data_IF_539794577994
#
_entry.id   IF_539794577994
#
_cell.length_a   1.000
_cell.length_b   1.000
_cell.length_c   1.000
_cell.angle_alpha   90.00
_cell.angle_beta   90.00
_cell.angle_gamma   90.00
#
_symmetry.space_group_name_H-M   'P 1'
#
loop_
_entity.id
_entity.type
_entity.pdbx_description
1 polymer ?
#
# COMPACT_ATOMS: atom_id res chain seq x y z
N UNK A 1 -12.32 13.04 24.22
CA UNK A 1 -12.64 11.46 24.26
C UNK A 1 -11.99 11.01 22.71
N UNK A 2 -10.92 9.85 22.76
CA UNK A 2 -11.00 8.97 21.71
C UNK A 2 -12.51 9.21 20.38
N UNK A 3 -13.80 9.16 20.81
CA UNK A 3 -14.44 9.07 20.40
C UNK A 3 -14.56 10.74 19.52
N UNK A 4 -14.84 11.80 20.78
CA UNK A 4 -14.63 13.12 20.02
C UNK A 4 -13.48 13.42 18.44
N UNK A 5 -12.83 12.24 18.37
CA UNK A 5 -11.98 13.06 17.64
C UNK A 5 -11.63 12.02 16.43
N UNK A 6 -12.89 11.01 16.47
CA UNK A 6 -12.58 9.89 15.70
C UNK A 6 -14.23 9.57 15.26
N UNK A 7 -14.92 10.05 15.45
CA UNK A 7 -16.50 10.38 15.44
C UNK A 7 -16.92 12.23 14.68
N UNK A 8 -17.17 11.76 13.30
CA UNK A 8 -17.45 13.39 12.58
C UNK A 8 -16.45 13.22 10.63
N UNK A 9 -18.22 12.82 10.31
CA UNK A 9 -17.89 13.37 8.99
C UNK A 9 -17.72 14.78 8.48
N UNK A 10 -16.67 15.24 8.88
CA UNK A 10 -16.85 16.84 8.57
C UNK A 10 -15.16 17.05 7.70
N UNK A 11 -15.48 17.26 6.53
CA UNK A 11 -14.25 17.91 5.42
C UNK A 11 -13.85 17.14 4.67
N UNK A 12 -14.11 16.04 4.22
CA UNK A 12 -13.65 15.69 2.95
C UNK A 12 -14.22 16.22 1.44
N UNK A 13 -13.18 16.17 0.52
CA UNK A 13 -13.85 17.05 -0.53
C UNK A 13 -14.24 15.54 -1.24
N UNK A 14 -15.16 15.65 -1.93
CA UNK A 14 -15.68 14.70 -2.45
C UNK A 14 -16.89 14.98 -4.01
N UNK A 15 -15.33 15.25 -5.05
CA UNK A 15 -15.58 15.19 -6.46
C UNK A 15 -14.51 15.74 -7.34
N UNK A 16 -14.69 15.60 -8.56
CA UNK A 16 -13.65 15.72 -9.05
C UNK A 16 -13.30 17.51 -8.97
N UNK A 17 -11.78 17.65 -9.17
CA UNK A 17 -11.51 19.13 -8.96
C UNK A 17 -12.25 19.54 -10.29
N UNK A 18 -13.10 20.26 -10.18
CA UNK A 18 -13.50 21.44 -11.56
C UNK A 18 -12.25 21.95 -12.44
N UNK A 19 -12.12 21.52 -13.88
CA UNK A 19 -11.04 21.73 -14.65
C UNK A 19 -10.13 20.97 -14.73
N UNK A 20 -10.20 20.00 -13.72
CA UNK A 20 -8.68 18.68 -13.45
C UNK A 20 -9.22 17.86 -15.15
N UNK A 21 -8.29 17.37 -15.62
CA UNK A 21 -7.52 16.73 -16.33
C UNK A 21 -7.48 14.99 -16.26
N UNK A 22 -7.70 14.98 -15.27
CA UNK A 22 -7.34 13.59 -14.63
C UNK A 22 -7.98 12.65 -14.70
N UNK A 23 -9.61 12.39 -15.56
CA UNK A 23 -10.49 11.72 -16.51
C UNK A 23 -9.72 11.05 -17.43
N UNK A 24 -9.47 9.93 -17.65
CA UNK A 24 -8.92 8.62 -18.75
C UNK A 24 -10.42 8.65 -19.54
N UNK A 25 -10.28 8.87 -20.94
CA UNK A 25 -11.24 8.14 -21.76
C UNK A 25 -10.89 6.42 -22.05
N UNK A 26 -11.07 5.54 -20.89
CA UNK A 26 -10.74 4.24 -20.78
C UNK A 26 -11.64 3.29 -21.50
N UNK A 27 -10.94 2.76 -22.56
CA UNK A 27 -11.46 1.93 -24.05
C UNK A 27 -11.34 0.63 -23.09
N UNK A 28 -12.22 -0.20 -22.81
CA UNK A 28 -12.70 -1.14 -21.58
C UNK A 28 -12.06 -2.67 -22.79
N UNK A 29 -12.06 -2.38 -23.98
CA UNK A 29 -11.57 -3.01 -25.17
C UNK A 29 -10.48 -3.73 -25.03
N UNK A 30 -9.13 -2.75 -24.82
CA UNK A 30 -7.84 -2.48 -25.24
C UNK A 30 -7.77 -2.36 -26.57
N UNK A 31 -8.40 -2.22 -27.27
CA UNK A 31 -8.14 -2.15 -28.94
C UNK A 31 -7.37 -0.59 -29.34
N UNK A 32 -7.60 0.54 -28.20
CA UNK A 32 -7.19 1.96 -28.88
C UNK A 32 -5.66 1.83 -28.39
N UNK A 33 -4.92 1.37 -27.96
CA UNK A 33 -3.49 0.88 -27.76
C UNK A 33 -2.64 0.19 -28.80
N UNK A 34 -2.04 0.03 -29.01
CA UNK A 34 -0.98 -0.48 -30.31
C UNK A 34 0.52 -1.22 -29.46
N UNK A 35 1.18 0.53 -29.47
CA UNK A 35 2.27 -0.06 -28.78
C UNK A 35 2.78 -0.24 -26.88
N UNK A 36 1.85 -0.11 -26.64
CA UNK A 36 1.60 0.33 -24.93
C UNK A 36 0.94 -1.65 -24.39
N UNK A 37 1.18 -1.63 -23.20
CA UNK A 37 0.04 -2.83 -22.75
C UNK A 37 -1.15 -2.22 -22.39
N UNK A 38 -2.09 -2.96 -23.34
CA UNK A 38 -3.05 -2.38 -23.24
C UNK A 38 -3.97 -3.52 -22.03
N UNK A 39 -5.51 -3.67 -21.88
CA UNK A 39 -6.27 -4.23 -20.84
C UNK A 39 -7.72 -4.13 -21.84
N UNK A 40 -8.25 -5.18 -21.99
CA UNK A 40 -9.45 -5.58 -21.80
C UNK A 40 -10.05 -5.85 -20.35
N UNK A 41 -11.30 -5.10 -19.72
CA UNK A 41 -11.96 -5.06 -18.88
C UNK A 41 -12.82 -6.13 -18.63
N UNK A 42 -13.60 -6.78 -18.15
CA UNK A 42 -14.75 -7.60 -18.26
C UNK A 42 -15.28 -7.21 -16.68
N UNK A 43 -16.35 -7.67 -16.67
CA UNK A 43 -17.41 -7.53 -15.14
C UNK A 43 -18.38 -8.95 -15.10
N UNK A 44 -18.13 -10.03 -14.30
CA UNK A 44 -19.10 -10.64 -14.01
C UNK A 44 -19.71 -10.47 -12.74
N UNK A 45 -21.07 -10.38 -12.68
CA UNK A 45 -21.91 -10.02 -11.21
C UNK A 45 -20.80 -8.92 -10.82
N UNK A 46 -20.93 -8.87 -9.70
CA UNK A 46 -20.07 -8.35 -8.66
C UNK A 46 -18.55 -8.08 -8.73
N UNK A 47 -17.74 -9.43 -9.54
CA UNK A 47 -16.40 -9.45 -10.06
C UNK A 47 -15.54 -8.65 -11.17
N UNK A 48 -14.56 -7.90 -11.01
CA UNK A 48 -13.62 -7.64 -12.32
C UNK A 48 -12.93 -8.13 -12.45
N UNK A 49 -12.25 -8.62 -14.13
CA UNK A 49 -11.85 -9.23 -14.20
C UNK A 49 -10.80 -8.11 -15.27
N UNK A 50 -9.62 -8.82 -16.11
CA UNK A 50 -8.77 -8.05 -16.95
C UNK A 50 -7.79 -9.25 -17.87
N UNK A 51 -7.36 -8.56 -18.75
CA UNK A 51 -6.51 -9.20 -19.74
C UNK A 51 -5.93 -8.44 -20.45
N UNK A 52 -4.65 -8.83 -20.50
CA UNK A 52 -3.29 -8.25 -20.72
C UNK A 52 -3.21 -8.63 -22.93
N UNK A 53 -3.91 -7.58 -23.58
CA UNK A 53 -4.06 -7.88 -24.69
C UNK A 53 -2.72 -7.93 -25.76
N UNK A 54 -2.07 -7.00 -25.17
CA UNK A 54 -0.78 -6.47 -26.26
C UNK A 54 0.36 -7.27 -25.31
N UNK A 55 0.47 -8.30 -24.57
CA UNK A 55 1.21 -8.83 -24.01
C UNK A 55 1.24 -10.17 -24.16
N UNK A 56 2.58 -10.94 -23.90
CA UNK A 56 2.63 -12.33 -24.04
C UNK A 56 1.84 -13.38 -23.25
N UNK A 57 1.57 -12.82 -22.09
CA UNK A 57 0.69 -13.32 -21.54
C UNK A 57 -0.68 -12.68 -21.08
N UNK A 58 -1.28 -13.61 -22.10
CA UNK A 58 -2.98 -12.82 -22.25
C UNK A 58 -3.95 -13.73 -21.84
N UNK A 59 -3.93 -14.30 -20.36
CA UNK A 59 -4.68 -14.59 -19.59
C UNK A 59 -5.43 -13.74 -18.72
N UNK A 60 -6.73 -14.46 -18.55
CA UNK A 60 -7.82 -13.56 -18.42
C UNK A 60 -7.05 -13.69 -16.63
N UNK A 61 -7.14 -12.27 -15.85
CA UNK A 61 -7.00 -12.54 -14.27
C UNK A 61 -7.92 -11.54 -13.43
N UNK A 62 -8.38 -11.96 -12.03
CA UNK A 62 -9.20 -11.25 -11.05
C UNK A 62 -8.92 -10.21 -10.56
N UNK A 63 -9.04 -8.70 -11.01
CA UNK A 63 -8.84 -7.66 -10.32
C UNK A 63 -9.14 -7.80 -8.86
N UNK A 64 -10.85 -7.78 -8.71
CA UNK A 64 -11.14 -7.03 -7.52
C UNK A 64 -12.64 -7.37 -7.20
N UNK A 65 -13.57 -7.50 -6.35
CA UNK A 65 -14.85 -7.37 -6.31
C UNK A 65 -15.05 -6.21 -5.79
N UNK A 66 -16.15 -5.38 -5.98
CA UNK A 66 -17.30 -4.36 -6.15
C UNK A 66 -17.97 -4.77 -4.37
N UNK A 67 -17.30 -3.54 -3.64
CA UNK A 67 -17.44 -3.32 -1.99
C UNK A 67 -18.12 -2.15 -2.26
N UNK A 68 -19.53 -2.24 -1.60
CA UNK A 68 -20.59 -1.14 -1.36
C UNK A 68 -20.67 -1.04 -0.05
N UNK A 69 -20.29 0.25 0.81
CA UNK A 69 -20.33 0.39 2.30
C UNK A 69 -21.26 2.00 2.23
N UNK A 70 -22.94 1.28 1.47
CA UNK A 70 -23.98 2.41 1.73
C UNK A 70 -24.03 3.29 2.90
N UNK A 71 -23.94 3.05 4.06
CA UNK A 71 -24.05 3.39 5.47
C UNK A 71 -22.96 4.40 5.64
N UNK A 72 -21.69 4.68 4.56
CA UNK A 72 -20.05 5.75 4.67
C UNK A 72 -20.25 5.83 3.59
N UNK A 73 -21.05 6.04 2.42
CA UNK A 73 -20.79 6.52 1.17
C UNK A 73 -19.75 5.50 0.34
N UNK A 74 -18.75 5.01 0.43
CA UNK A 74 -17.81 4.81 0.33
C UNK A 74 -17.78 2.88 -0.89
N UNK A 75 -17.68 3.71 -1.67
CA UNK A 75 -17.62 2.48 -3.26
C UNK A 75 -16.23 2.18 -3.44
N UNK A 76 -15.92 1.04 -3.94
CA UNK A 76 -14.78 0.64 -4.60
C UNK A 76 -14.72 -0.79 -5.24
N UNK A 77 -13.03 -1.33 -5.33
CA UNK A 77 -13.16 -2.73 -5.84
C UNK A 77 -11.90 -2.89 -4.56
N UNK A 78 -11.59 -4.76 -4.23
CA UNK A 78 -11.24 -5.08 -3.44
C UNK A 78 -11.31 -6.94 -3.41
N UNK A 79 -9.83 -7.35 -2.72
CA UNK A 79 -9.48 -8.59 -3.27
C UNK A 79 -9.80 -9.60 -2.10
N UNK A 80 -10.32 -10.30 -2.16
CA UNK A 80 -10.76 -11.11 -0.91
C UNK A 80 -9.47 -12.02 -0.82
N UNK A 81 -8.82 -12.56 0.82
CA UNK A 81 -7.55 -13.17 0.88
C UNK A 81 -8.07 -14.79 -0.23
N UNK A 82 -9.00 -15.17 0.15
CA UNK A 82 -9.05 -16.32 -0.60
C UNK A 82 -8.75 -15.94 -2.38
N UNK A 83 -8.50 -14.79 -2.74
CA UNK A 83 -8.42 -14.87 -4.21
C UNK A 83 -6.89 -14.19 -4.97
N UNK A 84 -6.32 -14.51 -3.18
CA UNK A 84 -4.87 -13.77 -3.65
C UNK A 84 -4.17 -14.82 -4.26
N UNK A 85 -3.42 -14.04 -5.19
CA UNK A 85 -2.74 -15.36 -6.18
C UNK A 85 -1.39 -14.45 -7.09
N UNK A 86 -0.71 -15.35 -7.88
CA UNK A 86 0.77 -14.81 -7.60
C UNK A 86 1.93 -14.80 -7.32
N UNK A 87 2.90 -13.79 -6.86
CA UNK A 87 4.26 -13.88 -6.35
C UNK A 87 4.02 -13.50 -5.13
N UNK A 88 4.91 -14.24 -4.09
CA UNK A 88 4.99 -13.63 -2.76
C UNK A 88 6.29 -13.56 -2.40
N UNK A 89 6.11 -11.59 -1.71
CA UNK A 89 7.93 -11.69 -0.58
C UNK A 89 7.68 -12.54 0.05
N UNK A 90 9.26 -13.19 -0.22
CA UNK A 90 9.88 -14.00 1.24
C UNK A 90 11.37 -13.02 1.59
N UNK A 91 11.50 -13.09 2.63
CA UNK A 91 12.74 -12.35 3.63
C UNK A 91 13.68 -12.78 2.88
N UNK A 92 13.79 -14.69 2.73
CA UNK A 92 14.91 -15.32 2.06
C UNK A 92 15.45 -14.96 0.77
N UNK A 93 14.75 -13.97 -0.14
CA UNK A 93 14.80 -13.72 -1.71
C UNK A 93 15.58 -12.56 -1.41
N UNK A 94 15.68 -11.49 -0.31
CA UNK A 94 16.33 -10.38 0.05
C UNK A 94 17.39 -9.97 1.48
N UNK A 95 17.53 -11.31 2.10
CA UNK A 95 18.53 -11.04 2.57
C UNK A 95 19.99 -10.44 2.35
N UNK A 96 20.43 -10.50 1.48
CA UNK A 96 21.58 -10.23 0.62
C UNK A 96 21.27 -8.77 0.48
N UNK A 97 20.61 -8.34 0.11
CA UNK A 97 20.26 -7.07 0.19
C UNK A 97 19.67 -6.11 0.51
N UNK A 98 19.05 -6.41 1.57
CA UNK A 98 17.73 -5.71 3.04
C UNK A 98 18.17 -6.09 4.11
N UNK A 99 19.26 -7.14 4.12
CA UNK A 99 19.77 -8.26 5.67
C UNK A 99 18.33 -8.42 6.96
N UNK A 100 18.16 -7.93 7.69
CA UNK A 100 17.68 -8.35 8.86
C UNK A 100 16.01 -7.75 8.50
N UNK A 101 16.22 -6.77 7.72
CA UNK A 101 14.93 -5.80 7.62
C UNK A 101 13.72 -6.60 6.93
N UNK A 102 14.63 -7.76 5.87
CA UNK A 102 13.63 -8.66 5.19
C UNK A 102 12.56 -9.35 5.96
N UNK A 103 13.01 -9.51 7.14
CA UNK A 103 12.08 -10.38 8.35
C UNK A 103 11.26 -9.82 8.87
N UNK A 104 11.25 -8.46 9.02
CA UNK A 104 10.49 -7.25 9.43
C UNK A 104 9.51 -7.10 8.38
N UNK A 105 9.80 -6.93 7.37
CA UNK A 105 9.06 -6.86 5.92
C UNK A 105 7.96 -7.73 6.27
N UNK A 106 8.36 -9.34 6.07
CA UNK A 106 7.90 -10.55 6.18
C UNK A 106 6.79 -10.52 6.82
N UNK A 107 6.82 -9.91 8.52
CA UNK A 107 5.78 -10.02 9.15
C UNK A 107 4.70 -9.13 8.95
N UNK A 108 5.31 -8.07 8.98
CA UNK A 108 4.01 -6.85 8.56
C UNK A 108 3.40 -7.22 7.09
N UNK A 109 3.90 -7.34 6.34
CA UNK A 109 3.44 -8.20 5.04
C UNK A 109 2.81 -9.09 5.24
N UNK A 110 3.02 -10.20 5.64
CA UNK A 110 2.00 -11.00 6.01
C UNK A 110 0.98 -11.04 6.89
N UNK A 111 1.19 -9.96 7.55
CA UNK A 111 0.14 -9.09 8.36
C UNK A 111 -1.35 -8.90 7.51
N UNK A 112 -0.73 -7.90 6.67
CA UNK A 112 -1.23 -7.25 5.71
C UNK A 112 -2.15 -7.78 4.35
N UNK A 113 -1.19 -8.05 3.43
CA UNK A 113 -1.16 -8.99 2.24
C UNK A 113 -1.15 -10.76 2.00
N UNK A 114 -0.91 -11.17 2.95
CA UNK A 114 -0.20 -12.58 3.49
C UNK A 114 1.07 -12.54 2.19
N UNK A 115 1.88 -11.82 2.20
CA UNK A 115 3.06 -11.11 1.43
C UNK A 115 2.62 -11.25 -0.14
N UNK A 116 1.52 -11.32 -0.69
CA UNK A 116 1.79 -11.31 -1.81
C UNK A 116 1.77 -9.70 -2.54
N UNK A 117 2.27 -9.60 -3.77
CA UNK A 117 2.66 -8.13 -4.11
C UNK A 117 1.98 -7.45 -5.13
N UNK A 118 0.62 -8.59 -5.42
CA UNK A 118 -0.56 -7.76 -6.17
C UNK A 118 -1.60 -7.44 -5.56
N UNK A 119 -1.79 -7.22 -4.40
CA UNK A 119 -2.92 -7.40 -3.36
C UNK A 119 -3.10 -5.46 -3.65
N UNK A 120 -4.02 -4.97 -3.58
CA UNK A 120 -5.34 -4.01 -3.80
C UNK A 120 -6.56 -3.95 -2.94
N UNK A 121 -6.66 -2.44 -2.24
CA UNK A 121 -7.85 -1.71 -2.05
C UNK A 121 -7.87 -0.40 -2.68
N UNK A 122 -9.36 -0.52 -2.60
CA UNK A 122 -10.00 1.18 -3.28
C UNK A 122 -11.03 1.78 -2.81
N UNK A 123 -11.53 1.03 -2.04
CA UNK A 123 -13.15 0.76 -0.97
C UNK A 123 -12.78 1.94 0.08
N UNK A 124 -11.50 2.17 0.67
CA UNK A 124 -11.14 2.70 1.69
C UNK A 124 -10.84 4.35 1.69
N UNK A 125 -10.28 5.05 2.86
CA UNK A 125 -9.96 6.32 3.16
C UNK A 125 -8.71 6.87 1.90
N UNK A 126 -7.70 5.90 2.39
CA UNK A 126 -6.64 5.82 0.99
C UNK A 126 -7.18 6.00 -0.86
N UNK A 127 -8.58 5.77 -0.96
CA UNK A 127 -9.12 5.83 -1.74
C UNK A 127 -8.41 4.79 -3.61
N UNK A 128 -7.03 4.31 -2.39
CA UNK A 128 -5.98 3.30 -3.31
C UNK A 128 -5.01 2.85 -2.60
N UNK A 129 -5.04 1.51 -2.02
CA UNK A 129 -3.87 1.10 -1.61
C UNK A 129 -3.23 -0.22 -2.49
N UNK A 130 -1.68 -0.51 -2.09
CA UNK A 130 -1.24 -1.23 -3.25
C UNK A 130 -0.19 -2.03 -2.87
N UNK A 131 -0.08 -3.44 -3.06
CA UNK A 131 1.51 -4.40 -2.74
C UNK A 131 1.48 -4.90 -1.53
N UNK A 132 2.07 -5.86 -1.54
CA UNK A 132 2.36 -6.68 -0.30
C UNK A 132 2.09 -5.67 1.30
N UNK A 133 3.00 -4.26 0.87
CA UNK A 133 2.78 -3.58 2.45
C UNK A 133 1.58 -2.77 2.55
N UNK A 134 0.44 -3.02 1.50
CA UNK A 134 -0.25 -1.95 1.19
C UNK A 134 0.00 -0.32 1.88
N UNK A 135 0.49 -0.06 0.56
CA UNK A 135 1.36 1.10 0.34
C UNK A 135 -0.09 2.20 -0.17
N UNK A 136 -0.41 3.36 0.85
CA UNK A 136 -1.43 4.01 0.95
C UNK A 136 -0.91 4.97 -0.38
N UNK A 137 -2.27 6.06 -1.02
CA UNK A 137 -2.64 7.05 -1.79
C UNK A 137 -2.18 8.82 -1.66
N UNK A 138 -3.32 8.51 -0.14
CA UNK A 138 -3.15 9.43 0.06
C UNK A 138 -1.89 10.21 1.55
N UNK A 139 -0.75 9.59 1.53
CA UNK A 139 0.00 10.52 2.26
C UNK A 139 0.68 11.10 1.34
N UNK A 140 0.68 12.43 1.83
CA UNK A 140 2.27 12.79 1.02
C UNK A 140 3.13 12.64 1.39
N UNK A 141 4.73 12.20 0.41
CA UNK A 141 6.36 12.05 0.76
C UNK A 141 6.05 10.70 1.85
N UNK A 142 5.31 9.66 1.43
CA UNK A 142 5.10 8.28 2.16
C UNK A 142 3.84 7.61 1.17
N UNK A 143 4.78 5.91 1.24
CA UNK A 143 3.66 5.22 0.88
C UNK A 143 3.72 5.24 -0.80
N UNK A 144 2.74 5.21 -1.17
CA UNK A 144 2.71 5.01 -2.68
C UNK A 144 2.75 5.74 -3.76
N UNK A 145 2.99 6.86 -3.36
CA UNK A 145 3.81 8.07 -4.16
C UNK A 145 4.65 7.97 -4.67
N UNK A 146 5.48 7.52 -3.29
CA UNK A 146 6.91 7.44 -3.66
C UNK A 146 7.40 5.92 -4.81
N UNK A 147 6.38 4.88 -4.20
CA UNK A 147 6.52 3.83 -5.34
C UNK A 147 6.45 4.08 -7.06
N UNK A 148 5.04 5.45 -7.06
CA UNK A 148 5.13 5.90 -8.16
C UNK A 148 6.51 6.68 -8.96
N UNK A 149 6.98 6.85 -7.97
CA UNK A 149 8.02 7.90 -8.78
C UNK A 149 9.18 7.00 -8.81
N UNK A 150 9.87 6.05 -8.11
CA UNK A 150 10.85 5.43 -8.32
C UNK A 150 10.42 3.97 -9.51
N UNK A 151 8.87 3.61 -10.35
CA UNK A 151 8.62 2.93 -11.23
C UNK A 151 9.05 4.25 -12.40
N UNK A 152 8.94 5.19 -12.10
CA UNK A 152 9.10 6.15 -13.81
C UNK A 152 10.85 6.06 -14.19
N UNK A 153 11.73 5.40 -13.08
CA UNK A 153 13.19 5.11 -13.00
C UNK A 153 13.06 3.70 -14.13
N UNK A 154 12.07 2.73 -13.95
CA UNK A 154 11.20 1.83 -15.04
C UNK A 154 11.41 1.94 -16.58
N UNK A 155 12.22 1.68 -17.86
CA UNK A 155 11.79 1.55 -18.64
C UNK A 155 10.61 1.50 -19.13
N UNK A 156 9.75 0.36 -18.95
CA UNK A 156 8.23 -0.42 -18.59
C UNK A 156 7.71 0.17 -17.83
N UNK A 157 7.76 1.48 -17.06
CA UNK A 157 6.72 2.27 -16.96
C UNK A 157 5.69 3.24 -17.52
N UNK A 158 6.89 3.50 -19.05
CA UNK A 158 5.65 3.66 -19.97
C UNK A 158 4.90 2.31 -20.39
N UNK A 159 4.72 1.64 -20.51
CA UNK A 159 4.39 0.43 -20.99
C UNK A 159 3.07 0.37 -20.26
N UNK A 160 3.00 0.80 -18.95
CA UNK A 160 1.71 0.52 -18.21
C UNK A 160 1.06 2.11 -17.97
N UNK A 161 1.66 3.11 -17.15
CA UNK A 161 0.86 4.25 -17.61
C UNK A 161 1.63 5.63 -18.52
N UNK A 162 1.10 5.67 -19.68
CA UNK A 162 1.65 6.06 -20.69
C UNK A 162 1.68 7.85 -20.02
N UNK A 163 0.52 8.24 -19.90
CA UNK A 163 0.12 9.64 -19.24
C UNK A 163 1.06 10.14 -17.95
N UNK A 164 1.83 9.30 -17.23
CA UNK A 164 2.32 9.76 -16.02
C UNK A 164 3.90 10.04 -16.42
N UNK A 165 4.39 11.41 -15.85
CA UNK A 165 5.44 11.87 -16.13
C UNK A 165 6.44 12.47 -14.99
N UNK A 166 7.48 12.91 -15.20
CA UNK A 166 8.58 13.78 -14.01
C UNK A 166 8.88 14.83 -14.76
N UNK A 167 7.72 15.67 -13.89
CA UNK A 167 8.01 17.33 -14.42
C UNK A 167 8.80 18.28 -13.38
N UNK A 168 9.42 19.07 -13.37
CA UNK A 168 10.24 19.59 -12.27
C UNK A 168 10.27 19.29 -11.01
N UNK A 169 10.45 17.65 -11.33
CA UNK A 169 11.02 16.94 -9.98
C UNK A 169 9.76 16.34 -9.60
N UNK A 170 8.55 16.65 -9.82
CA UNK A 170 7.44 15.68 -9.53
C UNK A 170 6.65 14.94 -10.28
N UNK A 171 6.29 14.04 -9.71
CA UNK A 171 4.97 13.23 -10.73
C UNK A 171 3.83 14.01 -11.21
N UNK A 172 3.51 13.87 -12.95
CA UNK A 172 2.41 14.71 -13.14
C UNK A 172 1.81 13.46 -14.31
N UNK A 173 0.11 13.83 -13.93
CA UNK A 173 -0.60 13.09 -15.29
C UNK A 173 -0.70 14.03 -16.32
N UNK A 174 -0.45 13.66 -17.87
CA UNK A 174 -0.07 14.50 -18.79
C UNK A 174 -1.00 14.05 -19.98
N UNK A 175 -2.38 14.59 -20.52
CA UNK A 175 -3.46 14.47 -21.17
C UNK A 175 -2.54 14.60 -22.81
N UNK A 176 -3.48 13.62 -23.64
CA UNK A 176 -3.07 14.09 -25.74
C UNK A 176 -2.66 15.66 -26.14
N UNK A 177 -3.03 16.69 -25.30
CA UNK A 177 -3.17 17.86 -25.54
C UNK A 177 -1.71 18.12 -24.71
N UNK A 178 -1.19 17.70 -24.14
CA UNK A 178 0.23 18.10 -23.65
C UNK A 178 0.12 18.90 -21.84
N UNK A 179 -1.37 19.33 -21.81
CA UNK A 179 -1.36 19.58 -20.66
C UNK A 179 -1.15 19.04 -19.28
N UNK A 180 -0.69 19.38 -18.27
CA UNK A 180 -0.08 18.57 -17.33
C UNK A 180 -0.59 18.97 -15.79
N UNK A 181 -1.47 17.78 -14.85
CA UNK A 181 -1.46 18.34 -13.80
C UNK A 181 -0.35 17.77 -12.60
N UNK A 182 0.02 18.34 -11.72
CA UNK A 182 1.17 17.76 -10.55
C UNK A 182 0.15 16.81 -9.80
N UNK A 183 0.78 15.60 -9.66
CA UNK A 183 -0.45 14.69 -8.34
C UNK A 183 0.52 14.82 -7.04
N UNK A 184 1.47 15.42 -7.03
CA UNK A 184 1.96 15.69 -5.93
C UNK A 184 1.44 17.20 -4.73
N UNK A 185 0.68 17.60 -5.62
CA UNK A 185 0.53 18.56 -4.72
C UNK A 185 -0.45 18.22 -3.12
N UNK A 186 -0.08 18.61 -1.96
CA UNK A 186 -0.06 18.41 -0.65
C UNK A 186 -1.52 19.52 -0.27
N UNK A 187 -2.75 18.79 -0.34
CA UNK A 187 -3.97 19.60 0.48
C UNK A 187 -4.47 19.03 1.12
N UNK A 188 -5.09 20.18 2.19
CA UNK A 188 -5.85 20.14 3.60
C UNK A 188 -7.17 19.65 3.42
N UNK A 189 -7.97 18.70 2.39
CA UNK A 189 -8.89 18.12 2.15
C UNK A 189 -8.90 16.75 2.67
N UNK A 190 -8.44 16.25 3.37
CA UNK A 190 -8.37 14.78 4.65
C UNK A 190 -9.61 15.04 5.62
N UNK A 191 -10.14 14.32 6.24
CA UNK A 191 -10.79 14.79 7.58
C UNK A 191 -10.33 15.62 8.21
N UNK A 192 -11.05 16.58 8.75
CA UNK A 192 -10.74 17.41 9.71
C UNK A 192 -8.98 18.23 9.08
N UNK A 193 -8.94 18.44 8.05
CA UNK A 193 -8.30 19.16 6.72
C UNK A 193 -6.88 19.03 6.79
N UNK A 194 -6.87 17.33 7.26
CA UNK A 194 -5.36 16.08 7.02
C UNK A 194 -4.86 16.49 5.49
N UNK A 195 -3.43 16.52 5.64
CA UNK A 195 -2.95 16.61 4.37
C UNK A 195 -2.63 15.82 3.77
N UNK A 196 -3.21 16.14 2.29
CA UNK A 196 -3.30 14.54 1.43
C UNK A 196 -3.07 14.84 0.08
N UNK A 197 -2.73 14.16 -0.60
CA UNK A 197 -2.25 14.04 -2.20
C UNK A 197 -4.20 13.33 -2.87
N UNK A 198 -4.71 14.71 -2.56
CA UNK A 198 -6.26 14.24 -3.38
C UNK A 198 -6.05 14.17 -5.06
N UNK A 199 -5.30 14.93 -5.82
CA UNK A 199 -5.31 14.80 -6.98
C UNK A 199 -4.61 13.26 -7.25
N UNK A 200 -3.61 12.82 -6.72
CA UNK A 200 -3.36 11.39 -7.20
C UNK A 200 -3.81 10.48 -6.79
N UNK A 201 -4.58 10.68 -5.42
CA UNK A 201 -5.90 9.99 -5.08
C UNK A 201 -7.19 9.61 -6.63
N UNK A 202 -7.86 10.86 -6.87
CA UNK A 202 -8.42 11.23 -7.69
C UNK A 202 -7.70 10.76 -9.38
N UNK A 203 -6.68 10.56 -9.69
CA UNK A 203 -6.39 9.78 -10.92
C UNK A 203 -6.33 8.32 -10.71
N UNK A 204 -5.95 7.69 -9.54
CA UNK A 204 -6.13 6.33 -9.43
C UNK A 204 -7.52 5.87 -9.25
N UNK A 205 -8.45 6.63 -8.36
CA UNK A 205 -9.50 6.21 -8.28
C UNK A 205 -10.61 7.56 -7.66
N UNK A 206 -11.26 8.25 -9.12
CA UNK A 206 -11.88 9.03 -9.07
C UNK A 206 -13.18 9.69 -8.73
N UNK A 207 -13.85 8.32 -8.86
CA UNK A 207 -15.44 8.66 -8.04
C UNK A 207 -15.42 7.65 -7.11
N UNK A 208 -16.11 7.77 -6.31
CA UNK A 208 -15.82 7.17 -4.60
C UNK A 208 -17.69 6.56 -4.48
N UNK A 209 -18.42 6.87 -5.40
CA UNK A 209 -19.70 6.50 -5.08
C UNK A 209 -20.43 5.65 -6.43
N UNK A 210 -19.89 5.61 -7.38
CA UNK A 210 -19.44 4.58 -8.17
C UNK A 210 -18.43 4.02 -8.84
N UNK A 211 -18.26 2.47 -9.04
CA UNK A 211 -16.84 2.04 -9.67
C UNK A 211 -16.67 2.49 -11.01
N UNK A 212 -15.70 3.05 -10.99
CA UNK A 212 -15.51 3.56 -12.38
C UNK A 212 -14.43 2.94 -13.04
N UNK A 213 -14.65 2.67 -14.69
CA UNK A 213 -13.77 2.22 -15.12
C UNK A 213 -12.05 2.03 -14.95
N UNK A 214 -11.94 3.58 -14.59
CA UNK A 214 -10.39 4.04 -14.77
C UNK A 214 -9.89 3.48 -13.28
N UNK A 215 -11.07 3.39 -12.19
CA UNK A 215 -9.58 2.61 -10.74
C UNK A 215 -9.82 1.61 -11.76
N UNK A 216 -10.32 0.48 -12.10
CA UNK A 216 -10.25 -0.79 -12.70
C UNK A 216 -9.28 -1.22 -13.35
N UNK A 217 -8.94 0.12 -14.46
CA UNK A 217 -7.98 -0.33 -15.29
C UNK A 217 -6.43 -0.25 -14.90
N UNK A 218 -6.08 1.18 -13.90
CA UNK A 218 -5.38 1.48 -12.87
C UNK A 218 -5.06 -0.11 -11.60
N UNK A 219 -5.90 -0.42 -11.44
CA UNK A 219 -5.88 -1.66 -10.52
C UNK A 219 -5.10 -3.46 -11.15
N UNK A 220 -5.51 -2.94 -12.50
CA UNK A 220 -5.27 -4.21 -13.70
C UNK A 220 -4.02 -3.75 -14.07
N UNK A 221 -3.64 -2.97 -14.15
CA UNK A 221 -1.93 -2.26 -14.76
C UNK A 221 -0.95 -3.00 -13.47
N UNK A 222 -1.29 -2.50 -12.11
CA UNK A 222 -0.29 -2.72 -11.16
C UNK A 222 -0.62 -4.24 -10.97
N UNK A 223 -1.65 -4.89 -10.96
CA UNK A 223 -1.49 -6.33 -10.73
C UNK A 223 -0.90 -7.06 -11.60
N UNK A 224 -0.78 -7.06 -13.03
CA UNK A 224 -0.49 -7.52 -14.32
C UNK A 224 1.09 -6.99 -14.27
N UNK A 225 1.62 -5.69 -13.77
CA UNK A 225 2.75 -5.69 -13.52
C UNK A 225 3.87 -6.21 -12.49
N UNK A 226 2.86 -6.48 -11.84
CA UNK A 226 3.60 -6.99 -10.08
C UNK A 226 3.91 -8.74 -10.61
N UNK A 227 2.58 -9.11 -11.15
CA UNK A 227 2.93 -10.80 -11.60
C UNK A 227 4.05 -10.90 -12.57
N UNK A 228 4.12 -10.12 -13.67
CA UNK A 228 4.95 -10.53 -14.85
C UNK A 228 6.20 -9.56 -14.29
N UNK A 229 6.50 -9.04 -13.26
CA UNK A 229 7.95 -8.03 -13.66
C UNK A 229 8.89 -8.45 -12.34
N UNK A 230 9.82 -8.81 -12.08
CA UNK A 230 10.62 -9.02 -10.93
C UNK A 230 11.33 -7.88 -10.56
N UNK A 231 11.95 -6.92 -11.54
CA UNK A 231 12.39 -5.67 -11.25
C UNK A 231 11.26 -4.51 -10.65
N UNK A 232 9.89 -4.52 -11.19
CA UNK A 232 8.75 -4.19 -10.43
C UNK A 232 8.60 -4.01 -8.77
N UNK A 233 8.87 -5.73 -9.03
CA UNK A 233 8.76 -6.29 -7.46
C UNK A 233 10.07 -5.82 -6.42
N UNK A 234 11.13 -6.14 -6.84
CA UNK A 234 12.10 -5.41 -6.10
C UNK A 234 12.09 -4.23 -5.48
N UNK A 235 11.41 -2.57 -6.81
CA UNK A 235 10.90 -1.83 -6.48
C UNK A 235 10.32 -1.94 -5.49
N UNK A 236 9.29 -2.19 -5.09
CA UNK A 236 8.18 -2.55 -3.88
C UNK A 236 8.76 -2.81 -2.64
N UNK A 237 9.81 -3.93 -2.81
CA UNK A 237 10.61 -4.42 -1.67
C UNK A 237 11.87 -3.18 -1.14
N UNK A 238 12.35 -2.47 -2.31
CA UNK A 238 13.26 -1.38 -1.37
C UNK A 238 12.11 0.11 -1.25
N UNK A 239 10.95 0.22 -1.25
CA UNK A 239 10.51 0.83 -1.21
C UNK A 239 10.06 1.16 0.39
N UNK A 240 9.46 -0.46 0.25
CA UNK A 240 8.69 -0.88 2.02
C UNK A 240 9.68 -0.77 2.72
N UNK A 241 11.19 -0.99 2.44
CA UNK A 241 12.67 -1.43 3.19
C UNK A 241 12.53 0.53 3.80
N UNK A 242 12.95 1.51 2.69
CA UNK A 242 13.09 2.12 3.22
C UNK A 242 11.89 3.12 3.85
N UNK A 243 11.06 3.04 3.84
CA UNK A 243 10.22 3.76 4.32
C UNK A 243 10.18 2.76 6.33
N UNK A 244 10.05 1.92 6.59
CA UNK A 244 10.36 0.93 7.52
C UNK A 244 11.23 0.98 8.35
N UNK A 245 12.55 1.58 7.66
CA UNK A 245 13.76 2.14 8.15
C UNK A 245 13.60 3.27 8.51
N UNK A 246 12.89 4.12 7.94
CA UNK A 246 12.93 5.66 7.97
C UNK A 246 12.12 5.80 9.03
N UNK A 247 10.90 4.85 9.18
CA UNK A 247 9.81 5.29 10.61
C UNK A 247 10.72 4.49 11.63
N UNK A 248 11.58 3.65 11.72
CA UNK A 248 12.19 3.16 12.71
C UNK A 248 13.06 3.79 13.37
N UNK A 249 14.08 4.45 12.40
CA UNK A 249 14.61 5.38 13.38
C UNK A 249 14.41 6.90 13.74
N UNK A 250 13.66 7.62 12.57
CA UNK A 250 12.98 8.95 12.75
C UNK A 250 11.67 8.47 13.76
N UNK A 251 10.90 7.86 14.14
CA UNK A 251 9.42 7.43 14.69
C UNK A 251 9.83 6.82 16.04
N UNK A 252 9.66 5.42 15.34
CA UNK A 252 9.62 4.58 16.94
C UNK A 252 10.96 4.65 17.83
N UNK A 253 11.88 4.15 17.28
CA UNK A 253 13.02 4.46 18.39
C UNK A 253 12.71 5.93 19.21
N UNK A 254 12.57 7.31 18.59
CA UNK A 254 12.19 8.49 19.00
C UNK A 254 11.02 7.74 20.39
N UNK A 255 10.47 7.55 19.84
CA UNK A 255 8.70 7.35 20.82
C UNK A 255 8.60 6.74 22.07
N UNK A 256 9.84 5.63 21.66
CA UNK A 256 10.03 4.30 22.70
C UNK A 256 11.26 3.35 23.25
N UNK A 257 12.08 4.23 22.80
CA UNK A 257 13.43 4.37 23.14
C UNK A 257 13.88 3.12 22.88
N UNK A 258 14.12 2.40 21.40
CA UNK A 258 13.93 1.02 21.05
C UNK A 258 15.61 0.51 20.56
N UNK A 259 16.84 1.41 21.50
CA UNK A 259 17.77 1.20 21.54
C UNK A 259 18.57 0.06 22.21
N UNK A 260 19.22 -0.87 21.55
CA UNK A 260 18.94 -2.62 22.74
C UNK A 260 17.73 -3.27 22.96
N UNK A 261 16.56 -2.76 22.01
CA UNK A 261 15.28 -3.82 21.80
C UNK A 261 15.51 -4.71 20.96
N UNK A 262 14.82 -5.76 21.71
CA UNK A 262 14.94 -7.12 20.65
C UNK A 262 14.10 -6.72 19.33
N UNK A 263 14.61 -7.30 18.12
CA UNK A 263 14.16 -7.33 16.57
C UNK A 263 12.40 -7.89 17.22
N UNK A 264 11.81 -8.64 17.65
CA UNK A 264 10.68 -8.99 17.56
C UNK A 264 9.91 -7.86 18.50
N UNK A 265 10.75 -7.73 19.80
CA UNK A 265 9.38 -5.84 20.10
C UNK A 265 9.50 -5.08 19.09
N UNK A 266 10.76 -5.05 18.24
CA UNK A 266 10.52 -3.69 16.91
C UNK A 266 9.85 -3.86 15.60
N UNK A 267 10.02 -5.82 15.45
CA UNK A 267 8.98 -5.90 14.43
C UNK A 267 6.88 -5.85 14.89
N UNK A 268 6.76 -6.45 16.27
CA UNK A 268 5.34 -5.42 16.54
C UNK A 268 5.24 -4.27 17.11
N UNK A 269 5.86 -3.77 17.32
CA UNK A 269 5.66 -2.00 17.02
C UNK A 269 5.36 -1.50 15.71
N UNK A 270 6.42 -2.02 14.73
CA UNK A 270 6.11 -1.58 13.14
C UNK A 270 5.56 -2.06 12.42
N UNK A 271 4.77 -3.34 12.82
CA UNK A 271 3.48 -3.87 12.89
C UNK A 271 1.95 -3.03 13.09
N UNK A 272 2.13 -2.65 14.54
CA UNK A 272 1.37 -1.73 15.18
C UNK A 272 1.27 -0.69 14.43
N UNK A 273 1.65 0.13 14.19
CA UNK A 273 1.62 1.33 13.99
C UNK A 273 1.68 1.57 12.39
N UNK A 274 1.91 0.14 11.31
CA UNK A 274 1.92 0.51 10.06
C UNK A 274 0.51 -0.03 9.89
N UNK A 275 -0.46 -0.57 10.51
CA UNK A 275 -1.79 -1.25 10.45
C UNK A 275 -2.88 0.03 11.40
N UNK A 276 -2.45 0.57 12.12
CA UNK A 276 -2.75 1.77 13.00
C UNK A 276 -3.94 0.99 14.23
N UNK A 277 -3.08 -0.15 14.68
CA UNK A 277 -4.00 -0.67 15.61
C UNK A 277 -3.91 0.20 17.39
N UNK A 278 -3.07 0.72 17.49
CA UNK A 278 -3.27 1.32 18.66
C UNK A 278 -2.32 2.67 18.73
N UNK A 279 -2.59 3.84 19.66
CA UNK A 279 -2.39 4.82 19.92
C UNK A 279 -0.64 4.79 20.24
N UNK A 280 0.23 5.81 20.24
CA UNK A 280 1.78 6.04 21.21
C UNK A 280 1.27 5.21 22.64
N UNK A 281 0.26 6.05 23.41
CA UNK A 281 0.02 6.09 25.23
C UNK A 281 -0.12 4.33 25.16
N UNK A 282 -1.25 3.63 24.30
CA UNK A 282 -1.14 2.48 24.81
C UNK A 282 0.13 1.25 24.57
N UNK A 283 0.91 1.50 23.69
CA UNK A 283 1.64 0.91 22.97
C UNK A 283 3.39 1.04 24.47
N UNK A 284 3.15 2.28 24.88
CA UNK A 284 3.89 2.31 25.81
C UNK A 284 3.41 1.37 27.27
N UNK A 285 2.12 1.60 27.51
CA UNK A 285 1.37 0.74 28.58
C UNK A 285 1.71 -0.90 27.94
N UNK A 286 1.56 -1.35 26.64
CA UNK A 286 2.24 -2.26 26.76
C UNK A 286 3.43 -2.86 27.05
N UNK A 287 5.00 -1.92 26.64
CA UNK A 287 5.98 -1.81 26.72
C UNK A 287 6.44 -2.23 28.15
N UNK A 288 5.62 -1.32 29.06
CA UNK A 288 5.52 -1.60 30.65
C UNK A 288 5.27 -3.06 31.40
N UNK A 289 5.14 -3.82 30.60
CA UNK A 289 4.49 -5.49 30.58
C UNK A 289 5.14 -5.99 31.11
N UNK A 290 4.81 -7.07 32.16
CA UNK A 290 5.71 -8.00 32.58
C UNK A 290 5.58 -8.98 31.11
N UNK A 291 4.79 -9.10 30.53
CA UNK A 291 4.63 -9.87 29.10
C UNK A 291 4.93 -9.32 28.17
N UNK A 292 5.77 -8.29 27.38
CA UNK A 292 5.70 -7.07 27.04
C UNK A 292 5.18 -7.30 25.54
N UNK A 293 5.70 -8.75 24.79
CA UNK A 293 5.28 -9.61 23.76
C UNK A 293 3.95 -9.55 23.22
N UNK A 294 3.35 -10.17 24.44
CA UNK A 294 2.15 -10.62 24.26
C UNK A 294 1.31 -9.26 24.26
N UNK A 295 1.48 -8.56 25.62
CA UNK A 295 0.51 -7.51 25.81
C UNK A 295 0.70 -6.27 24.31
N UNK A 296 1.68 -6.42 23.46
CA UNK A 296 1.94 -5.53 22.09
C UNK A 296 1.05 -6.59 20.95
N UNK A 297 0.70 -7.87 20.94
CA UNK A 297 -0.28 -8.30 20.16
C UNK A 297 -1.17 -8.63 20.71
N UNK A 298 -1.90 -8.61 22.00
CA UNK A 298 -2.67 -8.56 21.83
C UNK A 298 -3.69 -6.92 22.26
N UNK A 299 -2.82 -5.89 22.40
CA UNK A 299 -3.01 -4.73 22.34
C UNK A 299 -4.38 -3.88 22.28
N UNK A 300 -5.13 -4.76 20.80
CA UNK A 300 -6.47 -4.27 20.33
C UNK A 300 -7.20 -5.30 20.22
N UNK A 301 -7.89 -5.62 21.13
CA UNK A 301 -9.25 -6.77 20.88
C UNK A 301 -10.05 -6.90 19.68
N UNK A 302 -9.99 -5.42 18.95
CA UNK A 302 -11.15 -5.16 17.86
C UNK A 302 -10.21 -5.86 16.26
N UNK A 303 -8.90 -6.56 16.53
CA UNK A 303 -7.77 -6.48 15.76
C UNK A 303 -7.76 -8.38 15.82
N UNK A 304 -8.81 -8.99 16.30
CA UNK A 304 -8.35 -10.58 16.66
C UNK A 304 -7.64 -11.22 15.17
N UNK A 305 -8.56 -11.11 13.96
CA UNK A 305 -7.31 -11.74 13.21
C UNK A 305 -6.12 -11.68 12.70
N UNK A 306 -5.89 -10.00 12.49
CA UNK A 306 -4.13 -9.42 12.77
C UNK A 306 -3.54 -9.52 13.82
N UNK A 307 -3.86 -10.13 15.12
CA UNK A 307 -3.49 -10.47 15.95
C UNK A 307 -2.62 -12.11 15.82
N UNK A 308 -3.70 -12.65 15.50
CA UNK A 308 -3.44 -14.22 15.14
C UNK A 308 -2.61 -14.06 13.94
N UNK A 309 -2.30 -13.27 12.88
CA UNK A 309 -1.58 -13.22 11.93
C UNK A 309 -0.31 -12.78 12.71
N UNK A 310 -0.19 -11.81 13.56
CA UNK A 310 1.30 -11.52 13.79
C UNK A 310 1.65 -12.48 14.67
N UNK A 311 0.74 -12.99 15.42
CA UNK A 311 1.54 -14.10 16.21
C UNK A 311 2.06 -15.48 15.39
N UNK A 312 1.32 -15.58 14.21
CA UNK A 312 1.89 -16.96 13.77
C UNK A 312 3.34 -16.70 12.62
N UNK A 313 3.23 -15.54 12.21
CA UNK A 313 4.39 -14.64 11.88
C UNK A 313 5.49 -15.04 12.46
N UNK A 314 5.57 -14.19 13.61
CA UNK A 314 6.59 -14.22 14.98
C UNK A 314 6.99 -15.34 15.48
N UNK A 315 5.84 -16.42 14.91
CA UNK A 315 6.46 -17.93 15.56
C UNK A 315 6.93 -18.66 14.66
N UNK A 316 6.60 -18.30 13.55
CA UNK A 316 7.22 -19.31 12.07
C UNK A 316 8.27 -18.65 12.12
N UNK A 317 9.16 -17.37 12.04
CA UNK A 317 10.46 -16.92 11.88
C UNK A 317 10.96 -17.19 13.17
N UNK A 318 10.11 -16.63 14.87
CA UNK A 318 11.05 -17.18 15.71
C UNK A 318 11.66 -19.14 15.83
N UNK A 319 10.83 -19.94 15.24
CA UNK A 319 10.99 -21.38 15.04
C UNK A 319 12.10 -21.92 14.62
N UNK A 320 12.42 -20.74 13.02
CA UNK A 320 12.96 -21.20 12.08
C UNK A 320 14.45 -20.29 12.19
N UNK A 321 14.73 -19.21 13.53
CA UNK A 321 16.02 -18.80 14.26
C UNK A 321 16.17 -17.70 13.64
N UNK A 322 15.59 -16.95 12.43
CA UNK A 322 15.10 -16.03 11.89
C UNK A 322 15.36 -14.41 12.67
N UNK A 323 14.56 -14.46 13.67
CA UNK A 323 14.17 -13.59 14.78
C UNK A 323 14.75 -13.79 15.79
N UNK A 324 14.53 -13.26 16.73
CA UNK A 324 14.44 -13.01 18.28
C UNK A 324 15.87 -13.36 18.75
N UNK A 325 17.13 -13.07 18.20
CA UNK A 325 18.67 -13.38 18.30
C UNK A 325 19.41 -11.72 17.95
N UNK A 326 18.78 -10.85 17.22
CA UNK A 326 19.12 -9.48 17.30
C UNK A 326 18.59 -8.22 18.25
N UNK A 327 19.49 -7.51 18.40
CA UNK A 327 18.94 -6.28 18.72
C UNK A 327 18.95 -5.13 18.25
N UNK A 328 18.05 -3.79 17.83
CA UNK A 328 18.00 -2.72 17.33
C UNK A 328 18.80 -1.95 17.87
N UNK A 329 20.11 -1.17 16.94
CA UNK A 329 21.27 -0.62 17.22
C UNK A 329 20.69 0.84 16.72
N UNK A 330 19.98 2.16 17.44
CA UNK A 330 19.69 3.12 17.00
C UNK A 330 21.05 4.19 16.25
N UNK A 331 22.10 3.71 16.47
CA UNK A 331 23.07 4.43 16.16
C UNK A 331 23.51 4.51 14.32
N UNK A 332 23.34 3.25 14.05
CA UNK A 332 23.74 2.62 12.77
C UNK A 332 22.28 2.38 12.31
N UNK A 333 21.18 2.37 12.82
CA UNK A 333 19.94 1.81 12.28
C UNK A 333 19.83 1.04 11.53
N UNK A 334 20.60 -0.61 12.27
CA UNK A 334 20.94 -2.26 12.03
C UNK A 334 20.69 -3.23 13.07
N UNK A 335 20.15 -3.91 12.97
CA UNK A 335 19.97 -5.35 14.14
C UNK A 335 21.29 -5.78 13.77
N UNK A 336 21.93 -6.09 15.18
CA UNK A 336 22.95 -6.46 15.44
C UNK A 336 22.75 -8.00 16.48
#
# INVERSE_FOLDING_TARGET
TFQRVYSGDQGLFYGLIPGSDLLLDVDVSGNSIQDTVAFQLSKRGNKWFATATNHTDNAEFYVGSEIKRASIGYFGIFQSASLYSGPKFKASDYETTIDHWAYLLQITGFCESKNFFNVMNTYDRAKFTFGFYQLAAHTPNDNLILLFRRFTESPKFKNYFPELKIINGALHRVDENGSATNLEIVMNTGPNGARQLQLFMNYLNPIRKKIDEQEVLHAARLIHWAKNDKKMRDIQVDIANEILQHKMSKVYHKRYDLDGESDIICAAIADIHHQGRASVKRVKIALASANRLDALIDINANYTNRSAHLRQALKELTDAGKIGNKVYHAATNEFV
#
